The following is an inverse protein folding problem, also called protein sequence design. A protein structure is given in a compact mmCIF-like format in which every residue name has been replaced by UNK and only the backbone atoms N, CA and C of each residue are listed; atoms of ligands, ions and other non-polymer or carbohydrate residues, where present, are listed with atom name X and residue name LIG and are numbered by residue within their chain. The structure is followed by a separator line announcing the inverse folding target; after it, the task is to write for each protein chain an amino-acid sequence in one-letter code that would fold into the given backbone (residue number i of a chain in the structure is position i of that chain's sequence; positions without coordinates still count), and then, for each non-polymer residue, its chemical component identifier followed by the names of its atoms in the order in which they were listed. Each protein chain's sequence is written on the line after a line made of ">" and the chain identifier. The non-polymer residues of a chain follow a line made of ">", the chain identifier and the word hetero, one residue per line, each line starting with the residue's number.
data_IF_725246405298
#
_entry.id   IF_725246405298
#
_cell.length_a   1.000
_cell.length_b   1.000
_cell.length_c   1.000
_cell.angle_alpha   90.00
_cell.angle_beta   90.00
_cell.angle_gamma   90.00
#
_symmetry.space_group_name_H-M   'P 1'
#
loop_
_entity.id
_entity.type
_entity.pdbx_description
1 polymer ?
#
# COMPACT_ATOMS: atom_id res chain seq x y z
N UNK A 1 -5.97 50.91 17.39
CA UNK A 1 -6.47 49.92 18.40
C UNK A 1 -6.13 48.98 17.51
N UNK A 2 -7.27 48.68 16.35
CA UNK A 2 -6.76 47.57 15.63
C UNK A 2 -5.82 46.98 15.14
N UNK A 3 -4.62 47.63 14.35
CA UNK A 3 -3.56 46.89 14.02
C UNK A 3 -2.64 46.71 15.47
N UNK A 4 -2.97 47.51 16.40
CA UNK A 4 -1.60 46.39 17.34
C UNK A 4 -2.48 45.24 18.22
N UNK A 5 -4.01 45.33 18.09
CA UNK A 5 -4.65 43.59 18.14
C UNK A 5 -4.43 43.02 16.91
N UNK A 6 -4.18 43.01 16.12
CA UNK A 6 -3.87 42.49 14.74
C UNK A 6 -2.61 41.96 14.99
N UNK A 7 -1.34 42.53 15.45
CA UNK A 7 -0.17 42.55 15.59
C UNK A 7 0.19 41.70 16.90
N UNK A 8 -0.83 42.01 17.89
CA UNK A 8 -0.78 41.52 18.70
C UNK A 8 -1.15 39.66 18.55
N UNK A 9 -2.29 39.30 18.17
CA UNK A 9 -2.50 38.37 17.77
C UNK A 9 -1.84 37.42 16.63
N UNK A 10 -0.90 37.82 15.80
CA UNK A 10 -0.05 37.57 14.93
C UNK A 10 1.36 37.09 15.88
N UNK A 11 1.75 37.78 16.74
CA UNK A 11 2.96 37.54 17.62
C UNK A 11 2.67 36.01 18.41
N UNK A 12 1.21 36.59 19.23
CA UNK A 12 0.77 35.15 19.67
C UNK A 12 0.53 33.72 19.23
N UNK A 13 0.17 33.89 17.65
CA UNK A 13 0.31 32.70 16.95
C UNK A 13 1.74 32.73 16.55
N UNK A 14 2.63 33.15 16.09
CA UNK A 14 4.11 33.36 15.89
C UNK A 14 4.96 31.97 17.25
N UNK A 15 4.86 32.73 18.28
CA UNK A 15 5.10 32.22 19.51
C UNK A 15 4.28 30.99 20.20
N UNK A 16 3.46 30.43 19.65
CA UNK A 16 3.02 28.95 19.64
C UNK A 16 3.47 28.61 18.78
N UNK A 17 3.35 28.94 16.98
CA UNK A 17 3.78 27.62 16.14
C UNK A 17 5.74 27.38 16.28
N UNK A 18 6.15 28.59 16.83
CA UNK A 18 7.58 28.21 17.51
C UNK A 18 7.97 26.96 18.46
N UNK A 19 7.14 26.96 19.54
CA UNK A 19 6.56 26.50 20.76
C UNK A 19 6.13 24.79 20.08
N UNK A 20 5.48 25.16 19.20
CA UNK A 20 5.08 23.46 19.17
C UNK A 20 6.11 22.89 17.63
N UNK A 21 6.95 23.53 16.97
CA UNK A 21 8.42 23.69 16.25
C UNK A 21 9.03 22.86 17.63
N UNK A 22 9.52 24.09 18.60
CA UNK A 22 10.21 23.47 19.20
C UNK A 22 10.19 22.18 20.27
N UNK A 23 8.85 21.93 20.26
CA UNK A 23 8.53 20.55 21.17
C UNK A 23 8.51 19.51 20.38
N UNK A 24 8.22 19.48 18.95
CA UNK A 24 8.61 18.59 17.83
C UNK A 24 9.54 18.31 18.01
N UNK A 25 10.52 19.32 17.31
CA UNK A 25 12.06 18.48 17.74
C UNK A 25 12.63 18.17 18.61
N UNK A 26 12.15 18.17 20.35
CA UNK A 26 12.95 17.45 21.31
C UNK A 26 12.26 16.49 21.21
N UNK A 27 11.08 16.02 20.63
CA UNK A 27 10.70 14.23 20.31
C UNK A 27 11.03 13.69 19.13
N UNK A 28 11.08 14.87 17.69
CA UNK A 28 12.25 13.58 16.92
C UNK A 28 13.60 13.10 17.64
N UNK A 29 14.08 13.82 17.93
CA UNK A 29 15.50 14.02 18.78
C UNK A 29 15.46 12.96 19.83
N UNK A 30 14.42 12.34 20.12
CA UNK A 30 14.45 11.18 21.20
C UNK A 30 14.77 9.87 20.66
N UNK A 31 13.88 10.00 19.08
CA UNK A 31 13.93 8.91 18.44
C UNK A 31 15.13 8.89 17.75
N UNK A 32 16.28 7.73 17.47
CA UNK A 32 17.36 7.73 16.63
C UNK A 32 16.96 7.19 15.44
N UNK A 33 16.52 6.47 15.24
CA UNK A 33 16.13 6.02 13.91
C UNK A 33 14.84 5.86 13.42
N UNK A 34 14.84 7.07 12.18
CA UNK A 34 13.46 7.42 11.91
C UNK A 34 13.26 7.36 10.37
N UNK A 35 12.31 6.44 10.13
CA UNK A 35 12.50 5.91 9.11
C UNK A 35 11.03 6.34 7.71
N UNK A 36 11.18 7.21 6.80
CA UNK A 36 10.07 7.66 5.75
C UNK A 36 10.03 7.10 4.95
N UNK A 37 8.83 5.89 4.78
CA UNK A 37 8.54 4.75 3.52
C UNK A 37 7.81 5.64 2.69
N UNK A 38 8.29 6.25 1.81
CA UNK A 38 7.64 7.14 0.69
C UNK A 38 7.26 6.65 -0.46
N UNK A 39 6.52 7.05 -1.49
CA UNK A 39 5.95 5.76 -2.90
C UNK A 39 5.19 6.21 -3.28
N UNK A 40 4.17 5.28 -4.93
CA UNK A 40 3.03 5.48 -5.23
C UNK A 40 2.46 4.33 -4.23
N UNK A 41 2.86 3.12 -4.57
CA UNK A 41 2.17 1.58 -3.61
C UNK A 41 3.25 1.26 -2.79
N UNK A 42 2.64 0.19 -2.03
CA UNK A 42 3.27 -0.83 -1.63
C UNK A 42 4.01 -0.42 0.26
N UNK A 43 3.53 1.14 0.41
CA UNK A 43 3.94 1.82 1.42
C UNK A 43 3.37 1.10 2.94
N UNK A 44 2.54 0.63 3.13
CA UNK A 44 1.90 0.67 4.57
C UNK A 44 2.64 -1.16 4.34
N UNK A 45 2.77 -1.93 3.02
CA UNK A 45 3.67 -3.11 2.90
C UNK A 45 5.03 -3.32 3.82
N UNK A 46 5.85 -2.15 2.97
CA UNK A 46 7.26 -1.95 3.28
C UNK A 46 7.43 -1.53 5.17
N UNK A 47 6.45 -0.49 5.12
CA UNK A 47 6.31 -0.28 6.21
C UNK A 47 6.12 -1.05 7.39
N UNK A 48 5.46 -2.28 7.66
CA UNK A 48 5.40 -3.42 8.05
C UNK A 48 6.43 -4.26 8.31
N UNK A 49 6.83 -4.35 6.87
CA UNK A 49 8.54 -5.34 6.95
C UNK A 49 9.40 -4.95 7.49
N UNK A 50 9.96 -3.29 7.30
CA UNK A 50 11.02 -2.58 7.95
C UNK A 50 10.76 -2.87 9.90
N UNK A 51 9.51 -2.57 9.76
CA UNK A 51 9.20 -2.43 11.74
C UNK A 51 9.45 -3.40 12.10
N UNK A 52 8.81 -4.87 11.59
CA UNK A 52 8.92 -6.11 12.14
C UNK A 52 10.47 -6.85 11.99
N UNK A 53 10.86 -6.47 10.52
CA UNK A 53 12.23 -6.59 10.80
C UNK A 53 13.46 -5.75 11.99
N UNK A 54 13.14 -4.72 12.47
CA UNK A 54 13.63 -3.64 13.34
C UNK A 54 13.24 -4.19 14.78
N UNK A 55 11.85 -4.64 15.08
CA UNK A 55 11.22 -5.53 16.44
C UNK A 55 12.10 -6.58 16.49
N UNK A 56 12.04 -7.76 15.59
CA UNK A 56 12.66 -8.87 15.23
C UNK A 56 14.27 -8.41 16.14
N UNK A 57 15.15 -7.27 15.51
CA UNK A 57 16.29 -7.25 15.96
C UNK A 57 16.46 -6.49 17.42
N UNK A 58 15.13 -7.02 18.40
CA UNK A 58 15.11 -6.27 19.41
C UNK A 58 15.40 -4.75 19.41
N UNK A 59 15.27 -3.66 18.33
CA UNK A 59 15.10 -2.47 18.53
C UNK A 59 13.72 -2.07 18.63
N UNK A 60 13.36 -1.41 20.02
CA UNK A 60 11.94 -0.73 20.57
C UNK A 60 11.17 0.44 19.05
N UNK A 61 10.44 -0.48 18.49
CA UNK A 61 10.13 0.13 16.93
C UNK A 61 8.33 0.63 17.30
N UNK A 62 8.50 1.94 16.97
CA UNK A 62 7.13 2.04 16.51
C UNK A 62 6.92 2.53 15.13
N UNK A 63 5.74 1.86 14.66
CA UNK A 63 5.24 1.62 13.15
C UNK A 63 3.80 2.35 13.21
N UNK A 64 3.84 3.32 12.04
CA UNK A 64 2.49 4.13 11.75
C UNK A 64 2.45 3.74 9.75
N UNK A 65 1.29 3.22 9.75
CA UNK A 65 0.54 3.24 8.33
C UNK A 65 -0.46 4.59 8.41
N UNK A 66 -0.84 4.75 7.23
CA UNK A 66 -1.81 6.28 7.00
C UNK A 66 -2.87 5.65 5.72
N UNK A 67 -2.94 4.35 5.36
CA UNK A 67 -4.01 4.00 4.26
C UNK A 67 -5.46 4.25 4.63
N UNK A 68 -6.56 3.52 3.98
CA UNK A 68 -7.57 3.35 4.67
C UNK A 68 -7.66 2.77 5.98
N UNK A 69 -7.07 1.94 6.76
CA UNK A 69 -7.63 1.51 8.12
C UNK A 69 -5.78 1.88 8.65
N UNK A 70 -5.85 3.16 8.79
CA UNK A 70 -4.60 4.01 9.50
C UNK A 70 -4.38 3.88 11.18
N UNK A 71 -3.23 3.32 11.29
CA UNK A 71 -3.27 2.50 12.83
C UNK A 71 -1.68 2.71 13.13
N UNK A 72 -1.76 2.78 14.26
CA UNK A 72 -0.31 2.44 14.96
C UNK A 72 -0.17 1.48 15.54
N UNK A 73 1.51 1.06 15.71
CA UNK A 73 1.52 -0.51 16.30
C UNK A 73 3.43 -0.52 16.82
N UNK A 74 3.49 -1.06 17.70
CA UNK A 74 4.28 -0.76 19.03
C UNK A 74 4.98 -2.41 19.50
N UNK A 75 6.18 -1.79 19.46
CA UNK A 75 6.75 -3.45 19.76
C UNK A 75 6.50 -3.96 21.29
N UNK A 76 5.71 -3.53 21.78
CA UNK A 76 5.62 -4.18 23.33
C UNK A 76 3.91 -4.49 23.62
N UNK A 77 3.33 -4.63 22.54
CA UNK A 77 1.64 -4.98 22.19
C UNK A 77 1.11 -5.98 21.29
N UNK A 78 0.75 -7.04 20.88
CA UNK A 78 0.46 -7.50 19.84
C UNK A 78 -0.77 -6.26 19.20
N UNK A 79 -1.64 -5.70 20.13
CA UNK A 79 -2.67 -4.89 19.46
C UNK A 79 -2.46 -3.80 19.14
N UNK A 80 -2.87 -3.49 17.52
CA UNK A 80 -2.75 -1.98 16.62
C UNK A 80 -4.02 -0.86 16.98
N UNK A 81 -3.11 0.36 17.66
CA UNK A 81 -3.87 1.36 17.83
C UNK A 81 -4.61 2.16 16.50
N UNK A 82 -5.82 2.23 16.14
CA UNK A 82 -6.38 2.74 15.86
C UNK A 82 -6.20 4.29 15.33
N UNK A 83 -5.96 4.80 14.41
CA UNK A 83 -5.69 6.51 14.34
C UNK A 83 -7.13 7.03 13.65
N UNK A 84 -7.73 7.50 15.20
CA UNK A 84 -8.55 8.47 15.18
C UNK A 84 -8.53 9.61 14.64
N UNK A 85 -9.34 9.76 13.09
CA UNK A 85 -9.27 11.10 12.18
C UNK A 85 -10.21 12.20 12.96
N UNK A 86 -9.79 13.23 12.55
CA UNK A 86 -10.69 14.77 13.19
C UNK A 86 -11.60 14.66 12.18
N UNK A 87 -12.66 15.89 12.09
CA UNK A 87 -13.34 16.04 11.02
C UNK A 87 -13.12 16.51 9.70
N UNK A 88 -11.74 16.80 9.79
CA UNK A 88 -11.06 17.02 8.22
C UNK A 88 -10.77 16.58 7.93
N UNK A 89 -10.72 15.05 7.98
CA UNK A 89 -10.14 14.06 7.06
C UNK A 89 -8.69 13.22 7.44
N UNK A 90 -8.33 12.99 6.33
CA UNK A 90 -6.36 12.53 6.87
C UNK A 90 -5.99 13.63 6.59
N UNK A 91 -5.16 14.13 7.70
CA UNK A 91 -3.96 15.00 7.39
C UNK A 91 -2.48 14.91 8.02
N UNK A 92 -1.50 15.57 7.54
CA UNK A 92 -0.39 15.24 7.78
C UNK A 92 -0.08 15.48 9.11
N UNK A 93 -0.38 16.63 10.21
CA UNK A 93 -0.76 16.57 11.21
C UNK A 93 -0.32 15.44 11.98
N UNK A 94 -1.44 14.50 11.75
CA UNK A 94 -1.06 13.08 12.45
C UNK A 94 0.14 12.83 12.80
N UNK A 95 1.45 12.94 12.06
CA UNK A 95 2.72 12.91 12.32
C UNK A 95 3.10 13.59 13.18
N UNK A 96 3.22 14.11 14.09
CA UNK A 96 3.67 15.49 15.09
C UNK A 96 2.91 14.51 16.31
N UNK A 97 1.51 14.13 16.27
CA UNK A 97 0.97 13.18 17.42
C UNK A 97 1.80 11.81 17.73
N UNK A 98 1.83 10.94 16.34
CA UNK A 98 2.63 9.87 16.76
C UNK A 98 4.71 9.63 17.02
N UNK A 99 4.46 10.55 16.19
CA UNK A 99 5.89 11.18 16.61
C UNK A 99 6.31 10.95 18.17
N UNK A 100 5.12 12.38 18.78
CA UNK A 100 5.17 12.57 20.53
C UNK A 100 4.95 11.36 20.93
N UNK A 101 3.89 10.53 20.89
CA UNK A 101 3.43 9.09 21.56
C UNK A 101 4.90 8.31 21.32
N UNK A 102 5.07 7.64 20.03
CA UNK A 102 6.46 7.27 20.03
C UNK A 102 7.90 7.53 21.11
N UNK A 103 7.72 8.54 20.96
CA UNK A 103 8.91 9.49 22.25
C UNK A 103 8.68 9.31 23.41
N UNK A 104 7.38 9.42 24.12
CA UNK A 104 6.82 9.01 25.00
C UNK A 104 7.24 7.72 25.80
N UNK A 105 6.59 6.99 24.79
CA UNK A 105 7.19 5.27 25.15
C UNK A 105 8.85 4.97 24.94
N UNK A 106 8.93 5.60 24.57
CA UNK A 106 10.74 5.17 24.34
C UNK A 106 11.26 4.81 23.22
N UNK A 107 10.59 4.60 22.23
CA UNK A 107 10.98 4.05 21.02
C UNK A 107 12.48 4.59 20.72
N UNK A 108 13.33 3.50 20.16
CA UNK A 108 14.19 3.91 19.30
C UNK A 108 14.24 3.84 17.95
N UNK A 109 13.37 3.05 17.38
CA UNK A 109 12.99 3.58 15.79
C UNK A 109 11.87 4.00 15.65
N UNK A 110 11.22 4.69 14.80
CA UNK A 110 10.30 5.04 14.40
C UNK A 110 10.01 4.93 12.52
N UNK A 111 9.39 4.26 12.30
CA UNK A 111 8.34 3.38 10.81
C UNK A 111 7.22 4.45 10.65
N UNK A 112 7.60 5.37 9.73
CA UNK A 112 6.28 5.56 9.07
C UNK A 112 5.69 5.82 7.66
N UNK A 113 4.66 5.33 7.08
CA UNK A 113 4.35 5.91 5.75
C UNK A 113 3.49 7.11 5.56
N UNK A 114 4.60 7.59 4.00
CA UNK A 114 4.37 8.95 3.76
C UNK A 114 3.09 9.02 3.22
N UNK A 115 2.40 10.13 4.03
CA UNK A 115 0.77 10.77 4.08
C UNK A 115 0.61 11.77 2.60
N UNK A 116 1.59 12.97 2.65
CA UNK A 116 2.36 13.90 1.98
C UNK A 116 1.62 13.59 0.15
N UNK A 117 0.66 13.75 -0.53
CA UNK A 117 0.49 13.82 -1.53
C UNK A 117 1.39 15.17 -2.23
N UNK A 118 0.48 17.05 -1.95
CA UNK A 118 1.09 18.01 -1.79
C UNK A 118 2.50 17.75 -2.33
N UNK A 119 3.87 18.47 -2.59
CA UNK A 119 4.95 18.62 -2.62
C UNK A 119 5.65 19.58 -1.70
N UNK A 120 4.98 20.29 -1.77
CA UNK A 120 5.01 21.45 -0.25
C UNK A 120 5.05 20.78 1.34
N UNK A 121 3.96 19.74 0.97
CA UNK A 121 3.78 18.62 2.31
C UNK A 121 4.79 17.54 2.27
N UNK A 122 5.22 17.26 1.52
CA UNK A 122 6.36 16.31 1.35
C UNK A 122 7.55 16.81 1.29
N UNK A 123 7.74 17.94 1.59
CA UNK A 123 9.03 18.64 2.30
C UNK A 123 8.82 19.01 3.62
N UNK A 124 7.85 19.71 4.04
CA UNK A 124 7.33 19.71 5.81
C UNK A 124 7.25 18.06 6.29
N UNK A 125 7.03 17.81 5.73
CA UNK A 125 6.88 15.79 6.08
C UNK A 125 8.45 15.58 6.70
N UNK A 126 8.84 15.61 5.59
CA UNK A 126 10.34 15.12 5.59
C UNK A 126 11.27 16.60 6.62
N UNK A 127 11.38 17.41 6.09
CA UNK A 127 12.43 18.76 6.61
C UNK A 127 12.02 19.02 7.95
N UNK A 128 10.81 19.27 8.52
CA UNK A 128 10.15 19.72 9.77
C UNK A 128 9.62 18.55 10.71
N UNK A 129 8.33 18.01 10.61
CA UNK A 129 8.18 17.35 11.09
C UNK A 129 8.66 15.98 11.11
N UNK A 130 8.95 15.31 10.52
CA UNK A 130 9.66 13.16 10.95
C UNK A 130 11.04 13.74 10.80
N UNK A 131 12.05 14.25 10.42
CA UNK A 131 13.12 14.43 10.08
C UNK A 131 13.82 13.44 9.91
N UNK A 132 13.42 12.45 9.17
CA UNK A 132 13.92 11.14 8.79
C UNK A 132 15.57 11.00 8.07
N UNK A 133 16.06 9.81 9.16
CA UNK A 133 17.72 10.07 8.26
C UNK A 133 17.61 8.64 8.22
N UNK A 134 16.85 7.82 7.49
CA UNK A 134 16.55 7.55 6.50
C UNK A 134 15.55 6.64 5.93
N UNK A 135 15.33 7.42 4.24
CA UNK A 135 14.42 7.62 3.20
C UNK A 135 14.36 6.40 2.48
N UNK A 136 13.44 5.91 2.38
CA UNK A 136 12.83 5.10 1.40
C UNK A 136 11.90 5.19 0.16
N UNK A 137 11.86 5.55 -0.77
CA UNK A 137 11.13 5.21 -2.28
C UNK A 137 10.90 4.10 -2.93
N UNK A 138 9.27 3.37 -2.29
CA UNK A 138 8.88 2.07 -2.84
C UNK A 138 8.74 2.21 -4.45
N UNK A 139 8.62 3.04 -4.80
CA UNK A 139 8.78 3.10 -6.71
C UNK A 139 8.13 4.40 -6.89
N UNK A 140 8.25 4.88 -8.67
CA UNK A 140 7.61 6.29 -8.74
C UNK A 140 6.45 5.32 -10.08
N UNK A 141 5.13 5.70 -9.73
CA UNK A 141 4.73 5.32 -10.63
C UNK A 141 3.28 6.50 -10.96
N UNK A 142 3.12 6.52 -11.89
CA UNK A 142 1.46 7.63 -12.04
C UNK A 142 0.50 7.32 -11.30
N UNK A 143 -0.15 8.60 -10.54
CA UNK A 143 -0.95 8.59 -9.47
C UNK A 143 -1.37 10.45 -8.97
N UNK A 144 -2.49 10.16 -8.55
CA UNK A 144 -2.58 11.58 -8.35
C UNK A 144 -2.07 12.97 -8.82
N UNK A 145 -2.46 12.42 -10.57
CA UNK A 145 -1.24 13.72 -11.18
C UNK A 145 -1.75 15.07 -11.16
N UNK A 146 -3.40 14.84 -10.91
CA UNK A 146 -3.96 16.28 -10.46
C UNK A 146 -3.49 17.15 -9.32
N UNK A 147 -2.99 16.92 -8.29
CA UNK A 147 -2.28 17.20 -7.52
C UNK A 147 -0.33 17.20 -7.34
N UNK A 148 0.51 16.02 -8.08
CA UNK A 148 1.98 15.75 -8.21
C UNK A 148 2.46 16.30 -9.43
N UNK A 149 1.68 16.92 -9.87
CA UNK A 149 1.74 17.16 -11.37
C UNK A 149 1.67 16.34 -12.77
N UNK A 150 1.61 17.11 -14.13
CA UNK A 150 1.18 16.37 -15.27
C UNK A 150 2.29 15.56 -15.59
N UNK A 151 3.26 15.17 -15.54
CA UNK A 151 3.91 13.90 -15.71
C UNK A 151 4.95 13.35 -14.45
N UNK A 152 5.56 11.92 -15.01
CA UNK A 152 5.39 11.33 -13.58
C UNK A 152 7.39 11.92 -12.84
N UNK A 153 7.90 13.13 -13.68
CA UNK A 153 8.77 13.90 -13.43
C UNK A 153 8.81 14.66 -12.48
N UNK A 154 7.35 15.08 -12.22
CA UNK A 154 6.88 15.85 -11.83
C UNK A 154 6.95 14.90 -10.51
N UNK A 155 6.11 13.84 -9.81
CA UNK A 155 6.23 12.54 -8.63
C UNK A 155 7.89 12.66 -8.60
N UNK A 156 8.77 12.84 -9.39
CA UNK A 156 10.22 12.48 -8.72
C UNK A 156 10.61 13.43 -8.00
N UNK A 157 10.16 15.00 -8.57
CA UNK A 157 11.00 16.33 -8.08
C UNK A 157 10.46 16.40 -6.31
N UNK A 158 8.69 15.87 -6.61
CA UNK A 158 8.34 15.61 -5.50
C UNK A 158 8.74 14.87 -3.97
N UNK A 159 9.27 13.38 -4.80
CA UNK A 159 9.68 12.81 -3.81
C UNK A 159 11.52 12.74 -3.47
N UNK A 160 12.14 13.40 -4.35
CA UNK A 160 13.60 14.12 -3.88
C UNK A 160 13.12 14.31 -2.32
N UNK A 161 12.23 14.96 -2.40
CA UNK A 161 12.22 15.80 -0.59
C UNK A 161 12.32 14.15 0.24
N UNK A 162 11.75 13.37 0.16
CA UNK A 162 12.40 12.16 1.02
C UNK A 162 13.70 11.60 1.04
N UNK A 163 14.62 12.27 0.41
CA UNK A 163 16.08 11.73 0.75
C UNK A 163 16.51 13.02 2.09
N UNK A 164 16.68 12.53 3.03
CA UNK A 164 17.72 13.11 4.22
C UNK A 164 18.37 14.16 4.17
N UNK A 165 19.38 14.82 4.49
CA UNK A 165 20.58 15.09 5.14
C UNK A 165 20.76 14.12 5.90
N UNK A 166 22.50 13.90 5.66
CA UNK A 166 23.45 13.34 6.27
C UNK A 166 23.04 12.25 6.44
N UNK A 167 22.09 11.55 5.89
CA UNK A 167 21.72 10.12 6.21
C UNK A 167 21.76 9.09 5.24
N UNK A 168 20.68 8.33 5.28
CA UNK A 168 20.61 6.78 4.01
C UNK A 168 19.23 7.55 3.47
N UNK A 169 19.45 6.70 1.76
CA UNK A 169 18.29 6.60 0.99
C UNK A 169 18.05 5.14 0.16
N UNK A 170 17.28 4.60 0.51
CA UNK A 170 16.87 3.31 0.12
C UNK A 170 15.58 3.15 -1.63
N UNK A 171 16.24 2.93 -2.49
CA UNK A 171 15.04 2.43 -3.57
C UNK A 171 15.78 1.47 -4.35
N UNK A 172 14.02 1.31 -5.19
CA UNK A 172 14.61 -0.08 -6.17
C UNK A 172 15.33 0.34 -7.39
N UNK A 173 15.84 -0.25 -8.32
CA UNK A 173 16.19 0.07 -9.56
C UNK A 173 14.90 0.56 -10.69
N UNK A 174 15.33 1.85 -10.58
CA UNK A 174 14.04 2.54 -11.86
C UNK A 174 14.78 3.28 -12.54
N UNK A 175 14.37 3.95 -14.08
CA UNK A 175 14.54 4.66 -14.80
C UNK A 175 14.82 5.87 -14.29
N UNK A 176 14.54 6.37 -12.44
CA UNK A 176 14.50 7.64 -12.15
C UNK A 176 15.58 7.63 -10.91
N UNK A 177 16.69 6.12 -11.22
CA UNK A 177 17.62 6.65 -10.00
C UNK A 177 18.61 7.68 -10.07
N UNK A 178 19.18 7.71 -11.21
CA UNK A 178 20.31 9.10 -11.47
C UNK A 178 19.28 10.00 -11.18
N UNK A 179 18.45 10.79 -10.81
CA UNK A 179 17.70 11.58 -10.11
C UNK A 179 18.18 11.39 -8.90
N UNK A 180 17.54 10.32 -8.21
CA UNK A 180 17.64 10.40 -6.87
C UNK A 180 18.63 10.27 -6.05
N UNK A 181 20.29 9.68 -7.18
CA UNK A 181 21.53 9.37 -6.69
C UNK A 181 22.18 11.31 -6.55
N UNK A 182 21.88 12.35 -7.51
CA UNK A 182 22.15 13.86 -7.87
C UNK A 182 21.28 14.52 -6.54
N UNK A 183 20.50 14.35 -6.02
CA UNK A 183 19.74 14.55 -5.10
C UNK A 183 20.46 14.26 -3.50
N UNK A 184 20.39 12.77 -3.57
CA UNK A 184 21.34 12.74 -2.49
C UNK A 184 22.69 12.95 -2.51
N UNK A 185 23.22 12.95 -3.22
CA UNK A 185 24.69 13.70 -3.54
C UNK A 185 24.58 15.12 -2.72
N UNK A 186 23.53 16.38 -3.11
CA UNK A 186 23.71 17.53 -3.06
C UNK A 186 23.46 17.40 -1.10
N UNK A 187 22.71 16.22 -0.52
CA UNK A 187 22.28 16.23 0.71
C UNK A 187 23.16 15.29 1.66
N UNK A 188 24.39 15.24 0.70
CA UNK A 188 25.44 14.08 1.57
C UNK A 188 24.73 12.98 2.36
N UNK A 189 23.93 12.53 1.63
CA UNK A 189 23.19 10.90 1.83
C UNK A 189 23.99 9.42 0.81
N UNK A 190 23.88 8.47 1.76
CA UNK A 190 24.24 7.30 1.19
C UNK A 190 23.25 6.62 0.52
N UNK A 191 23.37 6.62 -1.10
CA UNK A 191 22.02 5.51 -1.84
C UNK A 191 22.51 3.94 -1.36
N UNK A 192 21.34 3.54 -1.01
CA UNK A 192 21.49 1.85 -1.39
C UNK A 192 20.30 1.56 -2.40
N UNK A 193 20.63 0.69 -3.44
CA UNK A 193 19.79 -0.06 -4.25
C UNK A 193 19.16 -1.17 -3.79
N UNK A 194 18.18 -1.81 -3.63
CA UNK A 194 17.05 -2.76 -3.21
C UNK A 194 17.75 -3.81 -4.64
N UNK A 195 18.47 -4.86 -4.23
CA UNK A 195 18.33 -6.66 -5.08
C UNK A 195 17.01 -6.78 -5.26
N UNK A 196 15.89 -6.92 -5.93
CA UNK A 196 15.23 -7.76 -5.88
C UNK A 196 15.09 -9.33 -6.41
N UNK A 197 16.30 -9.30 -7.13
CA UNK A 197 16.89 -11.18 -7.33
C UNK A 197 17.27 -11.16 -6.23
N UNK A 198 17.93 -10.91 -5.01
CA UNK A 198 18.41 -11.62 -4.07
C UNK A 198 17.24 -12.06 -3.21
N UNK A 199 15.92 -12.48 -3.70
CA UNK A 199 14.90 -12.26 -2.82
C UNK A 199 14.27 -13.63 -3.39
N UNK A 200 14.33 -14.68 -2.57
CA UNK A 200 13.64 -16.18 -3.84
C UNK A 200 12.73 -16.61 -3.39
N UNK A 201 12.05 -17.31 -4.27
CA UNK A 201 10.78 -17.62 -4.36
C UNK A 201 10.24 -18.22 -3.18
N UNK A 202 10.83 -19.23 -3.26
CA UNK A 202 10.45 -20.24 -1.75
C UNK A 202 10.67 -19.26 -0.25
N UNK A 203 11.45 -17.70 -0.29
CA UNK A 203 10.71 -16.78 0.95
C UNK A 203 9.41 -16.07 0.18
N UNK A 204 9.27 -16.03 -0.36
CA UNK A 204 8.14 -15.16 -0.90
C UNK A 204 6.69 -16.36 -0.29
N UNK A 205 6.91 -17.71 -0.91
CA UNK A 205 6.15 -18.50 -0.67
C UNK A 205 5.63 -18.82 1.16
N UNK A 206 6.44 -18.19 1.70
CA UNK A 206 6.19 -18.27 3.72
C UNK A 206 5.18 -16.92 3.83
N UNK A 207 4.93 -16.17 3.20
CA UNK A 207 3.88 -15.31 3.28
C UNK A 207 2.12 -15.81 3.50
N UNK A 208 1.80 -15.33 4.31
CA UNK A 208 0.42 -16.26 4.15
C UNK A 208 -0.53 -15.15 3.13
N UNK A 209 0.21 -14.38 2.66
CA UNK A 209 -0.54 -12.99 1.56
C UNK A 209 0.30 -12.58 0.60
N UNK A 210 -0.05 -12.67 -0.74
CA UNK A 210 0.76 -12.09 -1.92
C UNK A 210 1.59 -10.89 -1.46
N UNK A 211 2.84 -10.95 -1.63
CA UNK A 211 3.97 -10.28 -1.24
C UNK A 211 4.84 -9.93 -2.60
N UNK A 212 5.14 -9.10 -2.89
CA UNK A 212 6.34 -8.32 -3.97
C UNK A 212 7.07 -8.15 -3.39
N UNK A 213 8.60 -8.57 -4.83
CA UNK A 213 9.37 -9.13 -4.21
C UNK A 213 10.47 -8.06 -3.84
N UNK A 214 9.84 -6.83 -4.78
CA UNK A 214 10.80 -5.63 -4.73
C UNK A 214 10.14 -4.79 -3.18
N UNK A 215 8.91 -5.16 -2.42
CA UNK A 215 8.40 -4.88 -1.02
C UNK A 215 9.54 -5.22 -0.04
N UNK A 216 9.86 -6.51 -0.55
CA UNK A 216 10.54 -7.42 0.42
C UNK A 216 12.32 -7.09 0.25
N UNK A 217 12.46 -6.77 -1.08
CA UNK A 217 14.09 -6.26 -1.02
C UNK A 217 14.39 -4.63 -0.50
N UNK A 218 13.71 -4.15 -0.30
CA UNK A 218 13.61 -2.86 0.28
C UNK A 218 13.53 -2.84 1.88
N UNK A 219 12.93 -3.96 2.20
CA UNK A 219 12.80 -4.18 3.64
C UNK A 219 14.46 -4.72 4.11
N UNK A 220 14.79 -5.55 3.42
CA UNK A 220 16.32 -6.09 3.49
C UNK A 220 17.24 -5.36 3.14
N UNK A 221 16.92 -4.21 2.92
CA UNK A 221 18.16 -3.52 2.13
C UNK A 221 18.34 -2.13 3.39
N UNK A 222 17.22 -1.74 4.09
CA UNK A 222 16.96 -1.15 5.12
C UNK A 222 17.74 -1.54 6.49
N UNK A 223 17.22 -3.07 6.01
CA UNK A 223 17.88 -4.01 8.17
C UNK A 223 19.47 -4.47 7.75
N UNK A 224 19.50 -4.15 6.55
CA UNK A 224 21.46 -4.59 5.97
C UNK A 224 22.11 -2.64 6.01
N UNK A 225 21.26 -1.69 5.91
CA UNK A 225 21.68 -0.57 6.31
C UNK A 225 22.18 0.02 7.71
N UNK A 226 21.09 -0.78 8.55
CA UNK A 226 20.80 -0.79 9.83
C UNK A 226 22.16 -1.63 10.99
N UNK A 227 22.63 -2.89 9.78
CA UNK A 227 23.72 -3.61 10.25
C UNK A 227 22.63 -4.81 10.50
N UNK A 228 21.46 -5.19 10.30
CA UNK A 228 20.68 -6.30 11.09
C UNK A 228 20.92 -7.74 10.06
N UNK A 229 21.05 -8.42 10.52
CA UNK A 229 21.17 -9.90 9.86
C UNK A 229 20.09 -10.48 8.84
N UNK A 230 20.40 -11.01 7.59
CA UNK A 230 19.21 -10.75 6.76
C UNK A 230 18.31 -12.15 7.27
N UNK A 231 19.07 -13.05 8.41
CA UNK A 231 17.67 -13.82 8.87
C UNK A 231 17.10 -13.70 9.84
N UNK A 232 17.51 -12.66 10.60
CA UNK A 232 16.76 -11.59 11.24
C UNK A 232 15.75 -11.01 10.97
N UNK A 233 16.43 -10.04 10.08
CA UNK A 233 15.41 -9.52 9.09
C UNK A 233 14.16 -10.41 8.79
N UNK A 234 14.50 -11.52 7.91
CA UNK A 234 13.28 -12.52 7.57
C UNK A 234 12.23 -12.44 8.12
N UNK A 235 13.34 -13.10 9.49
CA UNK A 235 12.12 -13.67 10.56
C UNK A 235 11.00 -12.61 10.95
N UNK A 236 11.36 -11.71 11.58
CA UNK A 236 10.54 -10.28 11.96
C UNK A 236 9.84 -10.02 10.58
N UNK A 237 10.22 -9.69 9.37
CA UNK A 237 9.34 -9.86 7.85
C UNK A 237 8.06 -10.95 8.07
N UNK A 238 8.38 -12.06 8.59
CA UNK A 238 7.75 -13.04 8.61
C UNK A 238 6.24 -13.38 9.23
N UNK A 239 7.26 -12.30 10.54
CA UNK A 239 6.14 -12.39 11.76
C UNK A 239 5.72 -10.89 11.81
N UNK A 240 5.41 -10.31 10.73
CA UNK A 240 4.50 -9.11 10.92
C UNK A 240 3.35 -8.97 10.47
N UNK A 241 2.19 -8.68 10.63
CA UNK A 241 1.12 -8.45 11.15
C UNK A 241 0.81 -8.09 8.96
N UNK A 242 0.23 -9.18 8.43
CA UNK A 242 -0.38 -8.50 6.70
C UNK A 242 -0.54 -6.72 6.85
N UNK A 243 -0.39 -6.08 6.46
CA UNK A 243 -1.06 -4.71 6.36
C UNK A 243 -3.18 -4.49 5.89
N UNK A 244 -3.62 -4.11 6.18
CA UNK A 244 -4.95 -4.07 5.84
C UNK A 244 -5.08 -4.13 4.50
N UNK A 245 -6.24 -4.83 3.88
CA UNK A 245 -6.57 -4.78 2.33
C UNK A 245 -4.70 -5.31 1.54
N UNK A 246 -3.83 -5.41 1.60
CA UNK A 246 -3.02 -6.42 1.10
C UNK A 246 -4.09 -7.94 0.63
N UNK A 247 -3.52 -7.93 -0.80
CA UNK A 247 -4.04 -9.13 -1.49
C UNK A 247 -3.98 -10.34 -1.11
N UNK A 248 -4.75 -10.99 -0.74
CA UNK A 248 -5.03 -12.54 -0.23
C UNK A 248 -4.98 -13.32 -1.33
N UNK A 249 -4.89 -14.64 -0.94
CA UNK A 249 -5.20 -15.46 -2.34
C UNK A 249 -6.06 -16.98 -0.88
N UNK A 250 -6.89 -16.85 -0.97
CA UNK A 250 -7.83 -17.88 -0.18
C UNK A 250 -7.99 -18.96 -1.07
N UNK A 251 -8.26 -20.61 -0.51
CA UNK A 251 -8.40 -21.33 -1.13
C UNK A 251 -9.77 -21.87 -1.22
N UNK A 252 -10.66 -21.98 -2.03
CA UNK A 252 -12.15 -21.95 -2.06
C UNK A 252 -12.35 -23.66 -3.11
N UNK A 253 -12.77 -24.42 -1.78
CA UNK A 253 -13.11 -25.78 -2.54
C UNK A 253 -14.99 -25.87 -3.12
N UNK A 254 -14.85 -26.60 -3.78
CA UNK A 254 -16.01 -26.83 -4.61
C UNK A 254 -16.86 -27.60 -3.86
N UNK A 255 -18.32 -27.96 -4.24
CA UNK A 255 -18.89 -29.52 -3.85
C UNK A 255 -18.31 -30.79 -3.89
N UNK A 256 -17.29 -30.50 -4.94
CA UNK A 256 -16.88 -31.97 -5.32
C UNK A 256 -15.38 -32.02 -4.61
N UNK A 257 -14.95 -31.41 -3.34
CA UNK A 257 -13.45 -31.22 -2.98
C UNK A 257 -12.51 -30.78 -4.21
N UNK A 258 -12.86 -29.93 -4.76
CA UNK A 258 -11.91 -29.37 -6.07
C UNK A 258 -11.89 -28.26 -5.18
N UNK A 259 -9.91 -27.50 -5.43
CA UNK A 259 -9.79 -26.51 -4.99
C UNK A 259 -9.75 -25.18 -5.96
N UNK A 260 -10.38 -24.27 -6.02
CA UNK A 260 -9.90 -23.48 -7.16
C UNK A 260 -9.47 -22.06 -6.00
N UNK A 261 -8.56 -21.06 -6.80
CA UNK A 261 -8.46 -20.33 -5.85
C UNK A 261 -8.62 -18.63 -6.08
N UNK A 262 -9.08 -17.82 -5.27
CA UNK A 262 -9.90 -16.52 -4.65
C UNK A 262 -8.60 -15.43 -4.82
N UNK A 263 -7.95 -14.86 -5.43
CA UNK A 263 -7.37 -13.88 -5.19
C UNK A 263 -7.97 -12.58 -5.20
N UNK A 264 -7.76 -11.49 -4.03
CA UNK A 264 -8.27 -10.65 -3.70
C UNK A 264 -7.95 -9.25 -4.25
N UNK A 265 -7.92 -8.78 -5.45
CA UNK A 265 -7.71 -7.73 -5.98
C UNK A 265 -8.52 -6.49 -5.93
N UNK A 266 -9.46 -6.86 -5.18
CA UNK A 266 -10.49 -5.73 -5.19
C UNK A 266 -9.94 -4.07 -3.99
N UNK A 267 -9.50 -4.85 -4.02
CA UNK A 267 -7.91 -3.64 -2.98
C UNK A 267 -6.96 -2.74 -3.94
N UNK A 268 -6.71 -3.32 -5.11
CA UNK A 268 -5.84 -2.12 -6.34
C UNK A 268 -7.54 -1.53 -6.86
N UNK A 269 -7.02 -0.66 -6.64
CA UNK A 269 -8.10 0.73 -7.06
C UNK A 269 -7.98 1.26 -8.56
N UNK A 270 -6.98 0.28 -9.50
CA UNK A 270 -7.17 0.94 -10.58
C UNK A 270 -6.36 -0.39 -11.79
N UNK A 271 -5.87 0.19 -13.14
CA UNK A 271 -5.40 -0.75 -14.07
C UNK A 271 -4.19 -1.86 -13.83
N UNK A 272 -3.06 -0.89 -13.55
CA UNK A 272 -1.85 -1.42 -13.45
C UNK A 272 -1.48 -1.75 -12.47
N UNK A 273 -1.97 -1.92 -11.31
CA UNK A 273 -1.90 -2.94 -9.93
C UNK A 273 -2.47 -3.97 -10.22
N UNK A 274 -4.00 -3.95 -11.00
CA UNK A 274 -4.64 -5.14 -10.47
C UNK A 274 -3.98 -6.20 -11.89
N UNK A 275 -3.46 -5.50 -12.94
CA UNK A 275 -2.52 -6.32 -13.89
C UNK A 275 -1.42 -6.54 -13.00
N UNK A 276 -0.84 -6.04 -12.63
CA UNK A 276 0.66 -6.88 -11.68
C UNK A 276 0.17 -7.79 -10.53
N UNK A 277 -1.11 -7.72 -9.89
CA UNK A 277 -1.61 -8.65 -9.58
C UNK A 277 -1.78 -10.46 -10.00
N UNK A 278 -2.65 -9.89 -11.34
CA UNK A 278 -3.00 -10.87 -12.10
C UNK A 278 -1.26 -11.71 -12.76
N UNK A 279 -0.56 -11.17 -12.96
CA UNK A 279 0.70 -11.43 -13.31
C UNK A 279 1.17 -11.69 -12.11
N UNK A 280 1.25 -11.76 -10.96
CA UNK A 280 2.03 -12.17 -9.97
C UNK A 280 1.38 -13.62 -9.26
N UNK A 281 -0.08 -13.63 -9.64
CA UNK A 281 -0.82 -14.75 -9.44
C UNK A 281 -0.35 -15.76 -10.97
N UNK A 282 -0.30 -15.72 -11.73
CA UNK A 282 0.33 -16.37 -13.02
C UNK A 282 1.99 -16.93 -12.30
N UNK A 283 2.67 -16.00 -12.06
CA UNK A 283 3.86 -16.20 -12.08
C UNK A 283 4.17 -17.58 -10.57
N UNK A 284 3.39 -17.42 -9.56
CA UNK A 284 3.22 -17.97 -8.35
C UNK A 284 2.66 -19.29 -9.04
N UNK A 285 1.90 -19.65 -10.11
CA UNK A 285 1.63 -20.69 -10.60
C UNK A 285 0.21 -21.61 -10.15
N UNK A 286 -0.61 -20.25 -10.09
CA UNK A 286 -2.30 -20.19 -9.85
C UNK A 286 -2.85 -20.32 -11.58
N UNK A 287 -3.68 -21.36 -11.42
CA UNK A 287 -4.58 -21.49 -12.63
C UNK A 287 -5.07 -20.66 -13.33
N UNK A 288 -4.50 -20.09 -14.27
CA UNK A 288 -5.07 -18.98 -15.13
C UNK A 288 -5.29 -19.13 -16.51
N UNK A 289 -5.51 -20.34 -16.86
CA UNK A 289 -6.14 -20.56 -18.33
C UNK A 289 -6.99 -20.63 -18.64
N UNK A 290 -8.45 -20.96 -17.23
CA UNK A 290 -9.61 -20.55 -17.45
C UNK A 290 -10.17 -19.10 -15.98
N UNK A 291 -9.76 -18.61 -16.21
CA UNK A 291 -10.05 -17.83 -15.10
C UNK A 291 -11.13 -17.23 -15.10
N UNK A 292 -12.24 -17.31 -13.46
CA UNK A 292 -13.15 -16.20 -13.25
C UNK A 292 -13.07 -15.04 -12.85
N UNK A 293 -13.13 -13.83 -13.71
CA UNK A 293 -12.91 -12.64 -13.15
C UNK A 293 -14.17 -12.16 -12.40
N UNK A 294 -14.15 -11.30 -11.21
CA UNK A 294 -15.26 -10.93 -10.61
C UNK A 294 -14.98 -9.03 -10.32
N UNK A 295 -15.64 -8.52 -11.55
CA UNK A 295 -15.62 -7.14 -11.10
C UNK A 295 -16.89 -5.89 -11.11
N UNK A 296 -16.53 -5.46 -9.34
CA UNK A 296 -17.22 -4.80 -8.56
C UNK A 296 -17.37 -3.35 -8.90
N UNK A 297 -18.26 -3.09 -9.88
CA UNK A 297 -18.19 -1.72 -10.41
C UNK A 297 -19.04 -0.84 -9.43
N UNK A 298 -18.92 0.65 -9.51
CA UNK A 298 -19.61 1.69 -8.63
C UNK A 298 -20.23 2.98 -9.86
N UNK A 299 -21.52 3.18 -9.90
CA UNK A 299 -22.62 4.18 -10.14
C UNK A 299 -21.29 5.98 -9.96
N UNK A 300 -21.03 6.25 -8.85
CA UNK A 300 -20.57 7.45 -9.02
C UNK A 300 -19.12 7.46 -8.90
N UNK A 301 -18.32 6.41 -9.75
CA UNK A 301 -16.54 6.33 -9.93
C UNK A 301 -16.75 5.91 -11.54
N UNK A 302 -17.58 6.21 -12.75
CA UNK A 302 -17.88 5.92 -13.99
C UNK A 302 -16.41 5.65 -14.90
N UNK A 303 -15.65 7.06 -14.84
CA UNK A 303 -14.26 6.57 -15.33
C UNK A 303 -13.52 5.31 -15.14
N UNK A 304 -13.61 5.19 -13.89
CA UNK A 304 -12.59 4.52 -13.09
C UNK A 304 -12.97 2.95 -13.90
N UNK A 305 -14.20 2.09 -14.18
CA UNK A 305 -15.16 1.46 -14.81
C UNK A 305 -14.49 1.39 -16.13
N UNK A 306 -14.56 2.20 -17.02
CA UNK A 306 -13.94 2.82 -18.44
C UNK A 306 -12.79 2.40 -18.25
N UNK A 307 -11.83 2.93 -17.54
CA UNK A 307 -10.32 2.77 -17.34
C UNK A 307 -10.25 1.27 -17.12
N UNK A 308 -10.51 0.44 -16.40
CA UNK A 308 -10.60 -1.08 -16.22
C UNK A 308 -11.17 -2.03 -17.38
N UNK A 309 -12.32 -1.38 -18.53
CA UNK A 309 -13.19 -1.66 -19.91
C UNK A 309 -11.47 -1.51 -20.62
N UNK A 310 -10.89 -0.48 -20.78
CA UNK A 310 -9.68 -0.12 -21.83
C UNK A 310 -8.34 -0.55 -21.53
N UNK A 311 -8.06 -0.47 -20.15
CA UNK A 311 -6.32 -0.70 -20.06
C UNK A 311 -5.98 -2.01 -19.12
N UNK A 312 -7.10 -2.54 -18.39
CA UNK A 312 -7.08 -4.45 -17.94
C UNK A 312 -7.27 -5.37 -18.51
N UNK A 313 -9.30 -5.37 -18.86
CA UNK A 313 -9.76 -6.18 -19.25
C UNK A 313 -8.99 -7.02 -20.40
N UNK A 314 -8.76 -6.25 -21.13
CA UNK A 314 -8.49 -6.72 -22.78
C UNK A 314 -6.80 -7.21 -22.26
N UNK A 315 -6.02 -7.13 -21.69
CA UNK A 315 -4.38 -7.80 -21.72
C UNK A 315 -5.19 -9.43 -20.89
N UNK A 316 -6.43 -9.67 -20.11
CA UNK A 316 -6.38 -11.17 -19.47
C UNK A 316 -7.36 -11.68 -20.14
N UNK A 317 -6.82 -12.95 -20.63
CA UNK A 317 -8.09 -14.13 -21.08
C UNK A 317 -9.08 -14.83 -20.08
N UNK A 318 -10.23 -14.26 -20.28
CA UNK A 318 -11.30 -14.32 -19.34
C UNK A 318 -12.64 -15.41 -19.57
N UNK A 319 -12.20 -17.08 -18.95
CA UNK A 319 -13.39 -17.41 -19.56
C UNK A 319 -14.43 -16.87 -18.98
N UNK A 320 -15.02 -16.40 -17.58
CA UNK A 320 -15.88 -15.72 -17.32
C UNK A 320 -15.74 -14.35 -16.65
N UNK A 321 -16.68 -13.44 -17.17
CA UNK A 321 -16.61 -12.21 -16.53
C UNK A 321 -18.03 -11.76 -15.50
N UNK A 322 -18.22 -11.45 -14.48
CA UNK A 322 -19.03 -11.47 -13.24
C UNK A 322 -18.84 -10.11 -12.87
N UNK A 323 -20.02 -9.29 -13.57
CA UNK A 323 -19.93 -8.10 -13.05
C UNK A 323 -20.88 -7.77 -11.83
N UNK A 324 -20.67 -7.19 -11.12
CA UNK A 324 -21.39 -6.84 -9.64
C UNK A 324 -21.51 -5.38 -8.97
N UNK A 325 -22.40 -5.15 -7.96
CA UNK A 325 -22.34 -4.22 -7.74
C UNK A 325 -23.46 -3.15 -8.81
N UNK A 326 -22.77 -1.57 -9.29
CA UNK A 326 -23.64 -0.63 -10.12
C UNK A 326 -23.07 -0.36 -11.30
N UNK A 327 -23.44 0.16 -12.00
CA UNK A 327 -23.01 1.09 -13.13
C UNK A 327 -22.24 0.01 -14.14
N UNK A 328 -22.53 -1.02 -14.50
CA UNK A 328 -21.99 -2.07 -14.97
C UNK A 328 -21.71 -1.63 -16.78
N UNK A 329 -22.30 -0.47 -16.99
CA UNK A 329 -22.76 -0.81 -18.81
C UNK A 329 -21.40 -0.35 -19.33
N UNK A 330 -20.58 0.47 -18.90
CA UNK A 330 -18.98 0.74 -19.60
C UNK A 330 -18.62 -0.81 -19.98
N UNK A 331 -18.43 -1.76 -18.92
CA UNK A 331 -18.32 -2.82 -19.53
C UNK A 331 -18.93 -3.62 -20.19
N UNK A 332 -20.18 -3.83 -19.89
CA UNK A 332 -20.96 -4.85 -20.94
C UNK A 332 -21.09 -3.86 -22.63
N UNK A 333 -20.50 -2.74 -22.87
CA UNK A 333 -20.21 -1.98 -24.00
C UNK A 333 -19.06 -2.64 -24.77
N UNK A 334 -17.93 -2.81 -23.75
CA UNK A 334 -16.99 -3.31 -24.15
C UNK A 334 -17.27 -4.33 -24.91
N UNK A 335 -17.56 -5.53 -24.17
CA UNK A 335 -18.24 -6.58 -23.99
C UNK A 335 -18.59 -6.96 -25.69
N UNK A 336 -19.39 -6.33 -25.45
CA UNK A 336 -20.53 -6.18 -27.19
C UNK A 336 -19.81 -5.65 -28.02
N UNK A 337 -18.67 -4.90 -28.37
CA UNK A 337 -18.12 -4.21 -28.75
C UNK A 337 -16.47 -5.21 -29.25
N UNK A 338 -16.80 -6.48 -28.89
CA UNK A 338 -15.31 -7.31 -28.87
C UNK A 338 -14.31 -6.81 -28.69
N UNK A 339 -14.39 -5.75 -27.66
CA UNK A 339 -12.95 -5.51 -27.28
C UNK A 339 -12.33 -6.19 -25.85
N UNK A 340 -13.13 -6.89 -25.62
CA UNK A 340 -12.61 -7.97 -24.60
C UNK A 340 -12.29 -9.87 -25.10
N UNK A 341 -11.05 -9.83 -24.44
CA UNK A 341 -11.05 -11.41 -24.41
C UNK A 341 -11.85 -12.18 -23.47
N UNK A 342 -13.33 -12.05 -23.53
CA UNK A 342 -14.20 -12.47 -22.31
C UNK A 342 -15.24 -14.07 -23.21
N UNK A 343 -15.09 -15.29 -22.86
CA UNK A 343 -15.74 -16.18 -23.09
C UNK A 343 -17.23 -15.88 -23.26
N UNK A 344 -17.74 -15.78 -21.88
CA UNK A 344 -18.41 -15.46 -21.24
C UNK A 344 -19.13 -14.11 -20.43
N UNK A 345 -20.01 -13.34 -20.72
CA UNK A 345 -20.60 -12.09 -19.60
C UNK A 345 -21.75 -12.45 -18.96
N UNK A 346 -21.73 -12.55 -17.40
CA UNK A 346 -22.39 -12.44 -16.68
C UNK A 346 -22.77 -11.08 -15.97
N UNK A 347 -23.80 -10.66 -16.00
CA UNK A 347 -24.10 -9.30 -15.24
C UNK A 347 -25.43 -9.62 -13.73
N UNK A 348 -24.50 -9.51 -13.03
CA UNK A 348 -25.35 -10.01 -11.70
C UNK A 348 -25.18 -8.17 -10.97
N UNK A 349 -25.49 -7.00 -11.76
CA UNK A 349 -25.69 -5.65 -11.57
C UNK A 349 -27.03 -5.84 -10.27
N UNK A 350 -26.86 -4.74 -9.48
CA UNK A 350 -28.10 -4.78 -7.92
C UNK A 350 -28.19 -6.74 -7.81
N UNK A 351 -27.66 -7.50 -7.80
CA UNK A 351 -27.81 -8.51 -6.91
C UNK A 351 -27.57 -8.86 -5.80
N UNK A 352 -27.98 -9.97 -5.10
CA UNK A 352 -27.65 -9.92 -3.54
C UNK A 352 -26.55 -10.99 -3.04
N UNK A 353 -26.03 -11.32 -2.56
CA UNK A 353 -24.66 -11.44 -2.30
C UNK A 353 -24.32 -13.13 -2.29
N UNK A 354 -25.92 -13.39 -1.27
CA UNK A 354 -25.74 -14.88 -1.69
C UNK A 354 -25.65 -15.39 -2.94
N UNK A 355 -26.77 -14.47 -3.83
CA UNK A 355 -26.65 -15.28 -5.34
C UNK A 355 -25.36 -15.12 -6.57
N UNK A 356 -24.60 -14.14 -5.86
CA UNK A 356 -23.42 -13.62 -6.06
C UNK A 356 -22.58 -14.99 -6.23
N UNK A 357 -22.21 -15.19 -4.87
CA UNK A 357 -21.72 -16.32 -4.13
C UNK A 357 -22.17 -17.84 -4.69
N UNK A 358 -23.33 -18.17 -4.68
CA UNK A 358 -23.80 -19.17 -5.35
C UNK A 358 -22.99 -19.44 -6.71
N UNK A 359 -23.23 -18.25 -7.71
CA UNK A 359 -22.91 -18.43 -9.17
C UNK A 359 -21.59 -18.56 -9.29
N UNK A 360 -20.54 -18.06 -8.16
CA UNK A 360 -19.40 -17.88 -8.47
C UNK A 360 -18.98 -19.65 -7.98
N UNK A 361 -19.26 -19.95 -6.89
CA UNK A 361 -18.81 -21.47 -6.35
C UNK A 361 -19.56 -22.37 -7.51
N UNK A 362 -21.08 -22.48 -8.19
CA UNK A 362 -20.69 -23.45 -9.35
C UNK A 362 -20.59 -23.10 -10.74
N UNK A 363 -19.76 -22.27 -10.63
CA UNK A 363 -18.60 -21.91 -11.92
C UNK A 363 -17.58 -22.37 -11.67
N UNK A 364 -17.21 -22.74 -10.75
CA UNK A 364 -15.22 -22.56 -10.50
C UNK A 364 -15.33 -24.48 -11.07
N UNK A 365 -13.80 -24.52 -11.70
CA UNK A 365 -13.86 -25.19 -12.06
C UNK A 365 -11.82 -25.55 -12.14
N UNK A 366 -11.84 -25.50 -10.80
CA UNK A 366 -10.04 -25.77 -10.42
C UNK A 366 -9.51 -24.14 -11.04
N UNK A 367 -9.79 -23.43 -11.28
CA UNK A 367 -9.36 -22.10 -11.85
C UNK A 367 -9.23 -21.15 -10.76
N UNK A 368 -8.48 -19.90 -11.23
CA UNK A 368 -7.95 -18.44 -10.59
C UNK A 368 -9.64 -18.21 -10.49
N UNK A 369 -10.18 -17.49 -9.24
CA UNK A 369 -11.74 -16.32 -9.33
C UNK A 369 -10.06 -15.19 -8.92
N UNK A 370 -10.64 -14.25 -9.43
CA UNK A 370 -9.95 -12.82 -9.37
C UNK A 370 -11.09 -11.66 -9.29
N UNK A 371 -10.72 -11.50 -8.27
CA UNK A 371 -11.93 -10.17 -7.73
C UNK A 371 -10.99 -8.34 -8.04
N UNK A 372 -11.60 -7.89 -8.93
CA UNK A 372 -11.01 -6.52 -8.91
C UNK A 372 -12.11 -5.00 -9.25
N UNK A 373 -11.59 -4.05 -9.25
CA UNK A 373 -12.48 -3.32 -8.84
C UNK A 373 -12.60 -2.44 -7.96
N UNK A 374 -13.81 -2.30 -7.21
CA UNK A 374 -13.84 -1.29 -6.05
C UNK A 374 -14.18 -2.15 -4.89
N UNK A 375 -13.29 -1.58 -3.88
CA UNK A 375 -13.84 -2.71 -2.27
C UNK A 375 -14.63 -2.34 -2.01
N UNK A 376 -15.51 -1.52 -1.94
CA UNK A 376 -16.67 -1.12 -0.98
C UNK A 376 -18.02 -1.42 -1.79
N UNK A 377 -18.74 -1.74 -1.03
CA UNK A 377 -20.47 -2.09 -1.79
C UNK A 377 -20.35 -3.61 -2.00
N UNK A 378 -20.93 -4.28 -2.73
CA UNK A 378 -21.08 -5.61 -2.63
C UNK A 378 -19.90 -6.53 -2.85
N UNK A 379 -18.85 -5.90 -3.00
CA UNK A 379 -17.27 -6.82 -3.12
C UNK A 379 -16.92 -6.83 -1.48
N UNK A 380 -17.52 -6.04 -0.67
CA UNK A 380 -17.37 -6.31 1.36
C UNK A 380 -18.00 -7.50 1.43
N UNK A 381 -19.19 -7.64 1.72
CA UNK A 381 -19.74 -8.90 1.75
C UNK A 381 -19.51 -10.56 1.42
N UNK A 382 -19.20 -10.27 -0.16
CA UNK A 382 -19.32 -11.23 -1.04
C UNK A 382 -17.32 -11.67 -0.49
N UNK A 383 -16.44 -11.02 -0.23
CA UNK A 383 -15.07 -10.96 0.37
C UNK A 383 -15.20 -11.46 1.56
N UNK A 384 -16.33 -11.35 2.55
CA UNK A 384 -16.60 -11.91 3.93
C UNK A 384 -16.99 -13.32 3.75
N UNK A 385 -17.88 -13.50 2.58
CA UNK A 385 -18.55 -15.24 2.50
C UNK A 385 -17.65 -16.12 1.89
N UNK A 386 -17.27 -15.64 0.61
CA UNK A 386 -15.57 -16.54 0.43
C UNK A 386 -14.83 -16.83 1.95
N UNK A 387 -14.00 -15.87 2.36
CA UNK A 387 -13.53 -16.08 3.70
C UNK A 387 -14.20 -16.92 4.76
N UNK A 388 -15.30 -16.86 5.09
CA UNK A 388 -16.23 -17.98 5.90
C UNK A 388 -15.73 -19.34 5.63
N UNK A 389 -16.23 -19.66 3.96
CA UNK A 389 -15.96 -20.62 3.39
C UNK A 389 -14.43 -21.40 3.15
N UNK A 390 -13.51 -20.70 3.51
CA UNK A 390 -12.03 -20.89 3.53
C UNK A 390 -11.84 -21.93 4.04
N UNK A 391 -11.00 -23.60 3.22
CA UNK A 391 -10.77 -25.10 3.36
C UNK A 391 -9.56 -24.84 3.51
N UNK A 392 -8.86 -24.55 4.97
CA UNK A 392 -7.51 -24.12 5.21
C UNK A 392 -6.95 -25.75 5.04
N UNK A 393 -7.67 -26.96 5.10
CA UNK A 393 -7.43 -28.16 5.20
C UNK A 393 -6.70 -28.99 3.89
N UNK A 394 -6.63 -28.41 2.68
CA UNK A 394 -6.34 -28.38 1.56
C UNK A 394 -4.74 -27.42 0.75
N UNK A 395 -4.19 -27.20 1.44
CA UNK A 395 -2.88 -26.34 1.34
C UNK A 395 -1.78 -26.60 2.14
#
# INVERSE_FOLDING_TARGET
>A
MFTLIVAISLLILLVFGMREKEQNDKNVNKIPIRININGTRGKSTVTRLVAGALMEADIKTVGKMTGTQARMFYWYQEEEKPIVRRLEGPNIREQKVAIKEAADDGAEAFVSECMAVHPEYQRIFQDDWMQANIGVVVNVVEDHMEVLGPTVEHVVDAYKYTIPYDGIFITSPSPYLEAFEKEAALRNTEVFVADTKAVPDHFLAKFEYMIFPENVALALAVARALGIDENTASRGMLNAKAAPGVTTVLPIVDRHQKASFFVNGFSANEPTSTLNIWENARYLGYPTDNPIVVMNCREDRPERTKQFAEQLLPYIAIDKLVLIGEGTNPIVQAYEQGKLDVNELCNLEDEETDKIYEFIVSSMDQSTIFGIGNFHGAAEPLIHELEKNKDLSTV
#
